data_IF_170889698177
#
_entry.id   IF_170889698177
#
_cell.length_a   1.000
_cell.length_b   1.000
_cell.length_c   1.000
_cell.angle_alpha   90.00
_cell.angle_beta   90.00
_cell.angle_gamma   90.00
#
_symmetry.space_group_name_H-M   'P 1'
#
loop_
_entity.id
_entity.type
_entity.pdbx_description
1 polymer ?
#
# COMPACT_ATOMS: atom_id res chain seq x y z
N UNK A 1 57.00 -48.22 11.49
CA UNK A 1 55.37 -47.71 11.64
C UNK A 1 56.00 -45.79 11.31
N UNK A 2 55.45 -45.52 10.36
CA UNK A 2 55.59 -44.65 9.80
C UNK A 2 54.26 -43.78 8.98
N UNK A 3 53.16 -44.97 8.90
CA UNK A 3 52.10 -44.32 8.14
C UNK A 3 50.39 -44.01 8.74
N UNK A 4 50.74 -43.49 10.15
CA UNK A 4 49.61 -42.74 10.86
C UNK A 4 49.81 -41.22 10.52
N UNK A 5 50.66 -40.71 10.90
CA UNK A 5 50.52 -39.22 11.12
C UNK A 5 50.48 -38.48 9.53
N UNK A 6 50.96 -39.03 8.27
CA UNK A 6 50.95 -38.55 7.31
C UNK A 6 49.44 -38.74 6.51
N UNK A 7 48.48 -39.34 7.07
CA UNK A 7 47.24 -39.36 6.60
C UNK A 7 46.61 -38.47 7.65
N UNK A 8 46.92 -38.26 8.65
CA UNK A 8 45.96 -36.84 9.19
C UNK A 8 45.98 -35.29 8.82
N UNK A 9 47.42 -35.08 8.46
CA UNK A 9 47.71 -34.07 7.73
C UNK A 9 47.03 -33.92 6.26
N UNK A 10 47.07 -35.29 5.95
CA UNK A 10 46.09 -35.54 4.50
C UNK A 10 44.54 -34.83 4.48
N UNK A 11 43.66 -35.34 5.78
CA UNK A 11 42.78 -35.54 5.90
C UNK A 11 42.31 -33.98 6.30
N UNK A 12 43.32 -33.03 7.47
CA UNK A 12 43.13 -32.35 7.79
C UNK A 12 43.05 -30.69 6.28
N UNK A 13 44.30 -30.97 5.57
CA UNK A 13 44.29 -30.10 3.94
C UNK A 13 43.31 -30.12 3.63
N UNK A 14 43.05 -31.59 3.41
CA UNK A 14 41.37 -31.88 1.96
C UNK A 14 40.26 -31.28 2.89
N UNK A 15 39.87 -31.35 3.96
CA UNK A 15 39.33 -30.36 4.66
C UNK A 15 38.62 -29.12 4.86
N UNK A 16 40.25 -28.87 4.93
CA UNK A 16 40.26 -27.39 4.52
C UNK A 16 40.07 -27.05 3.37
N UNK A 17 40.71 -27.85 2.12
CA UNK A 17 40.34 -27.31 0.67
C UNK A 17 39.22 -27.49 0.38
N UNK A 18 38.02 -28.23 0.67
CA UNK A 18 36.42 -28.30 0.90
C UNK A 18 36.17 -26.74 1.92
N UNK A 19 36.16 -26.26 2.52
CA UNK A 19 35.55 -24.75 3.24
C UNK A 19 36.23 -24.06 2.15
N UNK A 20 37.28 -23.83 1.82
CA UNK A 20 37.96 -23.01 1.04
C UNK A 20 37.23 -22.63 -0.62
N UNK A 21 36.60 -24.00 -0.71
CA UNK A 21 35.93 -23.78 -1.97
C UNK A 21 34.67 -24.07 -1.27
N UNK A 22 33.93 -23.97 -0.71
CA UNK A 22 32.55 -23.48 -0.04
C UNK A 22 31.35 -24.65 0.00
N UNK A 23 32.38 -25.87 0.34
CA UNK A 23 31.82 -27.05 0.49
C UNK A 23 32.09 -27.47 1.96
N UNK A 24 30.62 -28.41 2.23
CA UNK A 24 30.94 -28.96 4.02
C UNK A 24 32.35 -29.80 3.73
N UNK A 25 32.85 -30.04 4.33
CA UNK A 25 33.72 -31.12 4.87
C UNK A 25 33.16 -32.56 5.28
N UNK A 26 31.97 -33.32 4.61
CA UNK A 26 31.28 -34.12 5.33
C UNK A 26 32.10 -35.38 5.19
N UNK A 27 32.45 -36.95 5.95
CA UNK A 27 33.03 -38.14 5.74
C UNK A 27 33.12 -38.79 4.52
N UNK A 28 32.00 -38.45 3.68
CA UNK A 28 31.87 -38.82 2.01
C UNK A 28 32.83 -37.70 1.16
N UNK A 29 32.92 -36.22 1.65
CA UNK A 29 33.34 -35.88 0.35
C UNK A 29 34.98 -36.06 0.70
N UNK A 30 35.39 -35.77 1.91
CA UNK A 30 36.65 -36.20 2.35
C UNK A 30 37.22 -37.47 1.48
N UNK A 31 36.45 -38.08 2.05
CA UNK A 31 36.63 -39.69 1.49
C UNK A 31 36.75 -39.72 -0.10
N UNK A 32 36.11 -39.35 -0.82
CA UNK A 32 36.41 -39.23 -2.49
C UNK A 32 37.19 -38.12 -2.55
N UNK A 33 37.57 -37.10 -2.11
CA UNK A 33 38.80 -36.44 -2.56
C UNK A 33 40.03 -36.99 -2.23
N UNK A 34 39.94 -38.06 -1.32
CA UNK A 34 41.22 -38.61 -0.66
C UNK A 34 41.98 -39.85 -1.67
N UNK A 35 40.59 -40.35 -1.99
CA UNK A 35 40.36 -41.70 -3.08
C UNK A 35 40.47 -43.04 -2.25
N UNK A 36 40.34 -42.57 -1.12
CA UNK A 36 40.31 -44.30 0.10
C UNK A 36 40.32 -43.52 1.38
N UNK A 37 40.48 -44.95 2.41
CA UNK A 37 41.19 -45.03 3.71
C UNK A 37 39.84 -45.96 4.85
N UNK A 38 40.93 -45.80 5.65
CA UNK A 38 39.40 -46.45 6.48
C UNK A 38 38.53 -45.83 7.20
N UNK A 39 36.90 -46.40 7.11
CA UNK A 39 36.31 -45.02 7.82
C UNK A 39 36.34 -44.60 9.14
N UNK A 40 36.59 -45.86 9.71
CA UNK A 40 36.65 -45.40 11.38
C UNK A 40 37.52 -44.64 11.70
N UNK A 41 39.20 -44.26 10.94
CA UNK A 41 40.09 -43.88 11.15
C UNK A 41 39.89 -42.19 10.40
N UNK A 42 39.10 -42.18 9.42
CA UNK A 42 38.68 -40.87 8.51
C UNK A 42 37.65 -40.35 9.57
N UNK A 43 36.46 -40.68 10.12
CA UNK A 43 35.88 -40.02 11.04
C UNK A 43 36.28 -39.76 12.27
N UNK A 44 36.80 -40.03 12.82
CA UNK A 44 37.98 -39.94 14.14
C UNK A 44 38.20 -38.75 13.92
N UNK A 45 39.43 -38.76 12.64
CA UNK A 45 40.53 -37.43 12.34
C UNK A 45 39.68 -36.20 12.09
N UNK A 46 38.88 -36.24 11.38
CA UNK A 46 37.90 -35.70 10.84
C UNK A 46 36.99 -34.76 12.09
N UNK A 47 36.50 -35.58 12.84
CA UNK A 47 36.04 -34.72 14.18
C UNK A 47 36.82 -34.26 15.07
N UNK A 48 38.48 -34.70 15.33
CA UNK A 48 39.23 -33.94 15.73
C UNK A 48 40.20 -32.44 15.62
N UNK A 49 39.79 -32.56 13.62
CA UNK A 49 40.18 -31.35 12.71
C UNK A 49 38.89 -30.44 13.52
N UNK A 50 37.68 -31.06 13.44
CA UNK A 50 36.64 -30.03 13.56
C UNK A 50 37.03 -29.19 14.99
N UNK A 51 37.13 -30.20 15.62
CA UNK A 51 37.16 -29.91 17.22
C UNK A 51 38.20 -28.47 17.36
N UNK A 52 39.55 -29.19 16.52
CA UNK A 52 40.80 -27.76 16.64
C UNK A 52 40.30 -26.48 15.63
N UNK A 53 39.35 -26.98 14.68
CA UNK A 53 39.28 -25.77 14.54
C UNK A 53 38.06 -24.75 15.07
N UNK A 54 37.04 -25.50 15.73
CA UNK A 54 36.14 -24.75 16.43
C UNK A 54 37.47 -23.78 17.61
N UNK A 55 38.13 -24.46 18.42
CA UNK A 55 38.93 -24.30 19.49
C UNK A 55 39.49 -22.94 18.91
N UNK A 56 40.30 -23.29 17.93
CA UNK A 56 40.87 -22.18 16.54
C UNK A 56 40.07 -20.51 16.70
N UNK A 57 38.82 -21.23 16.56
CA UNK A 57 37.77 -20.02 16.05
C UNK A 57 37.00 -19.34 17.04
N UNK A 58 37.19 -19.78 18.30
CA UNK A 58 36.60 -19.32 19.88
C UNK A 58 37.56 -19.01 20.07
N UNK A 59 39.27 -19.11 19.87
CA UNK A 59 40.36 -18.63 20.67
C UNK A 59 40.42 -17.64 19.81
N UNK A 60 39.49 -16.74 18.80
CA UNK A 60 39.65 -15.58 18.37
C UNK A 60 40.03 -14.72 19.18
N UNK A 61 41.28 -14.12 19.28
CA UNK A 61 41.70 -13.14 20.13
C UNK A 61 41.14 -11.70 20.35
N UNK A 62 40.08 -11.36 21.93
CA UNK A 62 39.70 -10.69 21.82
C UNK A 62 40.26 -8.90 21.11
N UNK A 63 39.25 -9.10 19.87
CA UNK A 63 39.87 -7.84 19.09
C UNK A 63 39.90 -6.44 20.20
N UNK A 64 41.24 -6.09 19.85
CA UNK A 64 41.31 -4.53 20.34
C UNK A 64 40.01 -3.93 20.58
N UNK A 65 39.90 -3.37 21.87
CA UNK A 65 38.83 -2.58 22.37
C UNK A 65 38.92 -1.67 21.70
N UNK A 66 38.24 -0.88 20.62
CA UNK A 66 37.95 0.72 20.16
C UNK A 66 38.60 1.74 21.07
N UNK A 67 39.25 2.33 21.06
CA UNK A 67 39.68 3.49 21.54
C UNK A 67 38.16 4.07 22.08
N UNK A 68 38.36 4.16 23.52
CA UNK A 68 37.29 5.41 23.77
C UNK A 68 36.72 6.88 22.56
N UNK A 69 37.97 7.22 22.63
CA UNK A 69 37.46 8.41 21.57
C UNK A 69 36.86 8.49 19.99
N UNK A 70 36.96 7.03 19.96
CA UNK A 70 37.08 6.59 18.57
C UNK A 70 35.09 6.11 18.60
N UNK A 71 35.23 5.45 19.83
CA UNK A 71 33.15 4.70 20.24
C UNK A 71 32.67 6.63 20.17
N UNK A 72 33.22 7.16 21.38
CA UNK A 72 32.86 8.90 21.30
C UNK A 72 32.13 9.57 19.95
N UNK A 73 32.99 9.40 18.89
CA UNK A 73 32.70 9.82 17.49
C UNK A 73 31.85 9.19 16.71
N UNK A 74 31.97 7.86 17.14
CA UNK A 74 31.41 7.06 15.91
C UNK A 74 29.52 7.57 16.81
N UNK A 75 29.78 7.36 18.53
CA UNK A 75 28.06 7.42 18.52
C UNK A 75 28.00 9.23 18.46
N UNK A 76 28.82 9.92 18.04
CA UNK A 76 28.05 11.44 17.83
C UNK A 76 27.99 11.55 16.80
N UNK A 77 28.34 10.53 15.79
CA UNK A 77 28.15 10.74 14.12
C UNK A 77 27.08 9.97 13.93
N UNK A 78 26.76 8.97 14.92
CA UNK A 78 25.75 8.34 14.72
C UNK A 78 24.40 8.84 15.32
N UNK A 79 24.13 9.50 16.34
CA UNK A 79 23.12 10.59 16.55
C UNK A 79 22.91 11.84 15.99
N UNK A 80 24.12 12.58 15.28
CA UNK A 80 23.72 13.37 14.23
C UNK A 80 23.43 13.32 12.79
N UNK A 81 23.47 11.71 12.45
CA UNK A 81 22.61 11.03 11.39
C UNK A 81 21.54 10.92 11.76
N UNK A 82 21.03 10.27 12.89
CA UNK A 82 19.53 9.67 12.99
C UNK A 82 18.67 11.12 13.74
N UNK A 83 19.22 12.39 13.90
CA UNK A 83 18.65 12.98 14.23
C UNK A 83 18.64 13.98 12.33
N UNK A 84 19.51 14.10 11.81
CA UNK A 84 19.31 14.33 10.75
C UNK A 84 17.69 13.74 9.78
N UNK A 85 17.83 12.53 9.63
CA UNK A 85 17.62 11.33 9.21
C UNK A 85 15.99 11.69 9.68
N UNK A 86 15.41 11.62 10.72
CA UNK A 86 14.10 11.99 11.69
C UNK A 86 13.95 13.30 11.20
N UNK A 87 14.76 14.17 11.25
CA UNK A 87 13.89 15.82 10.66
C UNK A 87 14.06 15.92 9.26
N UNK A 88 14.19 15.21 8.44
CA UNK A 88 13.78 15.11 7.03
C UNK A 88 12.25 13.80 6.89
N UNK A 89 12.19 13.44 7.82
CA UNK A 89 10.87 11.94 8.06
C UNK A 89 10.12 13.13 8.29
N UNK A 90 9.96 14.08 9.22
CA UNK A 90 9.04 15.07 9.79
C UNK A 90 9.11 15.67 9.46
N UNK A 91 9.77 16.52 8.11
CA UNK A 91 9.65 17.62 7.47
C UNK A 91 8.77 16.85 5.89
N UNK A 92 8.91 15.88 5.53
CA UNK A 92 7.98 15.18 4.60
C UNK A 92 6.75 14.36 4.87
N UNK A 93 6.39 14.18 6.38
CA UNK A 93 5.14 14.11 7.46
C UNK A 93 4.14 15.32 7.44
N UNK A 94 4.97 16.23 7.82
CA UNK A 94 4.47 17.36 8.02
C UNK A 94 3.75 17.66 6.39
N UNK A 95 4.46 17.84 5.32
CA UNK A 95 3.76 18.17 4.00
C UNK A 95 2.78 17.37 3.56
N UNK A 96 3.09 16.26 4.02
CA UNK A 96 1.59 14.99 3.92
C UNK A 96 1.00 15.22 4.40
N UNK A 97 0.68 15.67 5.77
CA UNK A 97 -0.37 16.15 6.57
C UNK A 97 -0.98 17.50 5.96
N UNK A 98 -0.06 18.61 5.23
CA UNK A 98 -0.90 19.80 5.21
C UNK A 98 -1.63 19.46 3.73
N UNK A 99 -0.87 18.81 2.96
CA UNK A 99 -1.53 18.30 1.71
C UNK A 99 -2.91 17.42 1.79
N UNK A 100 -3.06 16.73 2.51
CA UNK A 100 -3.59 16.18 3.49
C UNK A 100 -5.10 17.14 3.87
N UNK A 101 -4.73 17.97 4.32
CA UNK A 101 -5.60 18.94 4.93
C UNK A 101 -6.34 19.52 3.96
N UNK A 102 -5.26 20.41 3.00
CA UNK A 102 -5.67 20.95 2.46
C UNK A 102 -6.94 20.62 1.26
N UNK A 103 -6.55 19.52 0.71
CA UNK A 103 -7.30 18.32 0.02
C UNK A 103 -8.36 17.98 0.45
N UNK A 104 -8.64 17.65 1.65
CA UNK A 104 -9.75 17.32 2.24
C UNK A 104 -10.68 18.81 3.08
N UNK A 105 -10.04 19.89 2.53
CA UNK A 105 -10.49 20.98 2.89
C UNK A 105 -11.53 21.76 1.89
N UNK A 106 -10.69 21.52 0.80
CA UNK A 106 -11.41 21.85 -0.93
C UNK A 106 -12.02 20.37 -1.10
N UNK A 107 -12.34 19.51 -0.73
CA UNK A 107 -13.09 18.29 -1.19
C UNK A 107 -14.35 18.86 0.03
N UNK A 108 -14.58 19.34 1.08
CA UNK A 108 -15.90 19.67 2.05
C UNK A 108 -16.48 20.87 1.18
N UNK A 109 -15.67 21.77 0.77
CA UNK A 109 -15.77 23.19 -0.14
C UNK A 109 -17.10 22.65 -1.05
N UNK A 110 -16.38 22.36 -2.01
CA UNK A 110 -17.04 21.67 -2.85
C UNK A 110 -18.22 21.10 -2.78
N UNK A 111 -18.09 20.23 -1.66
CA UNK A 111 -19.40 19.54 -1.09
C UNK A 111 -20.57 20.32 -1.08
N UNK A 112 -19.94 21.68 0.23
CA UNK A 112 -21.03 22.82 0.85
C UNK A 112 -21.42 23.53 -0.75
N UNK A 113 -20.51 23.77 -1.83
CA UNK A 113 -21.12 24.79 -2.71
C UNK A 113 -22.16 23.39 -3.92
N UNK A 114 -21.89 22.09 -3.77
CA UNK A 114 -22.76 21.91 -4.52
C UNK A 114 -24.54 21.03 -3.50
N UNK A 115 -24.52 21.12 -2.45
CA UNK A 115 -25.38 20.97 -1.56
C UNK A 115 -26.15 22.74 -1.66
N UNK A 116 -25.56 23.70 -1.47
CA UNK A 116 -26.29 24.51 -2.23
C UNK A 116 -26.61 24.73 -3.37
N UNK A 117 -26.25 24.63 -4.78
CA UNK A 117 -26.52 24.89 -5.67
C UNK A 117 -28.05 23.46 -6.13
N UNK A 118 -27.87 22.69 -5.37
CA UNK A 118 -29.18 21.21 -5.76
C UNK A 118 -30.27 21.90 -4.84
N UNK A 119 -30.02 22.78 -3.69
CA UNK A 119 -31.15 23.31 -2.97
C UNK A 119 -31.64 24.37 -3.70
N UNK A 120 -31.10 25.09 -4.79
CA UNK A 120 -31.37 25.90 -5.24
C UNK A 120 -32.36 25.79 -6.83
N UNK A 121 -31.43 24.26 -7.32
CA UNK A 121 -32.26 23.78 -8.06
C UNK A 121 -33.36 22.77 -8.22
N UNK A 122 -33.43 22.27 -6.32
CA UNK A 122 -34.66 21.48 -5.44
C UNK A 122 -35.88 23.12 -6.05
N UNK A 123 -35.51 24.27 -5.19
CA UNK A 123 -36.46 24.85 -5.16
C UNK A 123 -36.91 25.37 -6.73
N UNK A 124 -35.95 25.96 -7.35
CA UNK A 124 -36.43 26.10 -8.91
C UNK A 124 -37.44 24.62 -9.69
N UNK A 125 -37.14 23.11 -9.16
CA UNK A 125 -38.17 22.58 -9.81
C UNK A 125 -39.42 22.42 -8.91
N UNK A 126 -39.68 22.44 -7.73
CA UNK A 126 -40.88 23.11 -6.87
C UNK A 126 -41.55 24.26 -7.55
N UNK A 127 -41.11 25.23 -7.84
CA UNK A 127 -41.83 26.55 -8.66
C UNK A 127 -42.59 25.89 -9.84
N UNK A 128 -41.30 25.30 -10.70
CA UNK A 128 -41.55 25.06 -11.97
C UNK A 128 -42.83 24.19 -12.04
N UNK A 129 -43.16 22.96 -11.48
CA UNK A 129 -44.09 22.24 -11.13
C UNK A 129 -45.19 23.06 -10.44
N UNK A 130 -45.22 23.86 -9.47
CA UNK A 130 -46.69 24.60 -9.24
C UNK A 130 -47.06 25.40 -10.42
N UNK A 131 -46.36 26.10 -11.48
CA UNK A 131 -46.29 26.66 -12.21
C UNK A 131 -47.04 25.88 -13.54
N UNK A 132 -46.54 24.58 -13.74
CA UNK A 132 -46.99 23.78 -14.47
C UNK A 132 -48.64 23.33 -13.73
N UNK A 133 -48.53 23.15 -12.97
CA UNK A 133 -50.11 22.65 -12.42
C UNK A 133 -50.58 24.04 -12.39
N UNK A 134 -50.83 25.02 -12.14
CA UNK A 134 -51.20 26.85 -12.31
C UNK A 134 -51.89 26.36 -13.82
N UNK A 135 -50.98 26.45 -15.10
CA UNK A 135 -51.24 26.75 -16.06
C UNK A 135 -52.16 25.56 -16.61
N UNK A 136 -52.36 23.65 -15.94
CA UNK A 136 -52.49 22.83 -16.52
C UNK A 136 -54.42 23.67 -15.83
N UNK A 137 -54.27 23.37 -14.59
CA UNK A 137 -55.47 24.26 -14.36
C UNK A 137 -56.48 25.22 -14.98
N UNK A 138 -55.61 26.27 -15.31
CA UNK A 138 -56.70 27.46 -16.34
C UNK A 138 -56.44 27.25 -17.57
N UNK A 139 -55.66 25.81 -18.22
CA UNK A 139 -56.02 25.79 -19.45
C UNK A 139 -57.49 24.32 -19.67
N UNK A 140 -57.59 23.89 -18.67
CA UNK A 140 -58.53 23.09 -17.98
C UNK A 140 -60.10 24.18 -18.07
N UNK A 141 -59.80 24.91 -17.25
CA UNK A 141 -61.06 26.11 -16.89
C UNK A 141 -61.19 26.72 -18.42
N UNK A 142 -60.32 27.12 -19.44
CA UNK A 142 -60.51 27.89 -20.51
C UNK A 142 -61.12 26.53 -20.84
N UNK A 143 -60.81 25.56 -21.59
CA UNK A 143 -61.38 24.54 -22.50
C UNK A 143 -63.14 24.56 -22.00
N UNK A 144 -63.44 24.47 -20.71
CA UNK A 144 -64.75 24.50 -20.28
C UNK A 144 -65.92 25.41 -20.05
N UNK A 145 -65.20 26.76 -20.24
CA UNK A 145 -65.80 27.85 -20.68
C UNK A 145 -66.09 28.06 -22.09
N UNK A 146 -65.01 27.96 -23.07
CA UNK A 146 -64.93 27.74 -24.15
C UNK A 146 -66.53 26.57 -24.53
N UNK A 147 -66.37 25.21 -23.87
CA UNK A 147 -67.22 24.03 -23.92
C UNK A 147 -68.57 24.80 -23.98
N UNK A 148 -68.96 25.50 -22.64
CA UNK A 148 -70.14 25.78 -21.81
C UNK A 148 -70.48 27.02 -23.30
N UNK A 149 -69.49 28.39 -24.14
CA UNK A 149 -69.46 29.07 -24.42
C UNK A 149 -70.37 28.74 -25.95
N UNK A 150 -69.74 27.57 -26.67
CA UNK A 150 -70.16 26.83 -27.63
C UNK A 150 -71.75 26.33 -27.69
N UNK A 151 -72.20 25.99 -25.94
CA UNK A 151 -73.20 25.18 -26.31
C UNK A 151 -74.28 25.76 -26.21
N UNK A 152 -74.28 27.16 -25.79
CA UNK A 152 -74.85 28.46 -25.68
C UNK A 152 -75.40 28.83 -26.92
N UNK A 153 -74.26 29.53 -27.11
CA UNK A 153 -74.53 29.72 -28.79
C UNK A 153 -74.99 28.89 -29.94
N UNK A 154 -74.83 27.67 -29.55
CA UNK A 154 -75.85 26.38 -30.27
C UNK A 154 -76.72 26.55 -29.89
N UNK A 155 -77.38 26.47 -28.83
CA UNK A 155 -78.92 27.08 -28.22
C UNK A 155 -79.53 28.38 -29.10
N UNK A 156 -78.80 29.11 -28.63
CA UNK A 156 -79.69 30.64 -29.26
C UNK A 156 -80.07 30.76 -30.63
N UNK A 157 -78.74 30.20 -31.58
CA UNK A 157 -78.74 29.63 -32.82
C UNK A 157 -80.12 28.80 -33.40
N UNK A 158 -80.26 27.69 -32.62
CA UNK A 158 -81.37 27.19 -33.12
C UNK A 158 -82.77 27.41 -32.70
N UNK A 159 -82.57 28.33 -31.66
CA UNK A 159 -83.96 29.18 -30.89
C UNK A 159 -84.62 30.39 -31.90
N UNK A 160 -83.36 30.71 -32.72
CA UNK A 160 -83.74 31.92 -33.78
C UNK A 160 -84.14 31.11 -34.77
N UNK A 161 -83.71 30.26 -35.77
CA UNK A 161 -84.31 29.24 -36.49
C UNK A 161 -85.37 29.07 -36.23
N UNK A 162 -86.04 28.54 -35.38
CA UNK A 162 -87.35 28.29 -34.94
C UNK A 162 -88.04 29.42 -35.06
N UNK A 163 -88.06 30.30 -34.53
CA UNK A 163 -88.56 31.72 -34.76
C UNK A 163 -88.81 32.34 -36.15
N UNK A 164 -88.34 31.98 -36.85
CA UNK A 164 -87.70 32.15 -38.32
C UNK A 164 -88.70 31.63 -39.02
N UNK A 165 -88.68 30.37 -38.96
CA UNK A 165 -89.79 29.60 -39.12
C UNK A 165 -91.51 29.34 -39.06
N UNK A 166 -91.75 29.91 -38.12
CA UNK A 166 -92.95 29.55 -37.30
C UNK A 166 -93.83 31.19 -38.47
#
# INVERSE_FOLDING_TARGET
GRTATSSQEHIYATADALIRAGKTPTLLAVREALGGGSMSTLSRTLSEWRQSREDKQTAETPSPDLPSAMKVLLESMGRAFWSEAVSLAGRDLQSIREQADKTAGEARQRLSDLEEALMVLEQERDRLEETLSSLHEEASRLKEERAASLVTLARESGMERWKTAA
#
